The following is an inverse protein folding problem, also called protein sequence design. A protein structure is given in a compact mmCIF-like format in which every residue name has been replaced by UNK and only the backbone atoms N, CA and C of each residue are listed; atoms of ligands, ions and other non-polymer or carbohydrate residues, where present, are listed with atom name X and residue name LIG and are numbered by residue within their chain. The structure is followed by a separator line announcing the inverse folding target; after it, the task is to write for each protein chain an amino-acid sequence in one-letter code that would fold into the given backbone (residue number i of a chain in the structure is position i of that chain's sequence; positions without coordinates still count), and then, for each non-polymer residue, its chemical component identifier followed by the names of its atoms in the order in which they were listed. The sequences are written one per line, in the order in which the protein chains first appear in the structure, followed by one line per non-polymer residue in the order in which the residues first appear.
data_IF_301964373908
#
_entry.id   IF_301964373908
#
_cell.length_a   1.000
_cell.length_b   1.000
_cell.length_c   1.000
_cell.angle_alpha   90.00
_cell.angle_beta   90.00
_cell.angle_gamma   90.00
#
_symmetry.space_group_name_H-M   'P 1'
#
loop_
_entity.id
_entity.type
_entity.pdbx_description
1 polymer ?
#
# COMPACT_ATOMS: atom_id res chain seq x y z
N UNK A 1 4.69 -19.96 -19.69
CA UNK A 1 5.61 -20.67 -19.02
C UNK A 1 5.29 -20.95 -17.75
N UNK A 2 4.93 -21.25 -16.93
CA UNK A 2 4.78 -21.77 -15.33
C UNK A 2 5.42 -22.03 -14.80
N UNK A 3 6.17 -21.09 -13.68
CA UNK A 3 7.37 -21.17 -12.75
C UNK A 3 6.77 -21.81 -11.26
N UNK A 4 6.72 -23.21 -11.25
CA UNK A 4 6.77 -23.60 -10.30
C UNK A 4 6.90 -23.52 -8.89
N UNK A 5 5.90 -23.14 -7.70
CA UNK A 5 5.72 -22.61 -6.29
C UNK A 5 6.47 -24.29 -6.02
N UNK A 6 8.03 -24.35 -5.37
CA UNK A 6 8.15 -25.41 -4.46
C UNK A 6 7.37 -24.85 -3.01
N UNK A 7 6.55 -25.91 -2.60
CA UNK A 7 6.17 -25.97 -1.05
C UNK A 7 7.46 -26.67 -0.16
N UNK A 8 8.67 -26.16 0.25
CA UNK A 8 8.80 -26.78 1.29
C UNK A 8 8.37 -26.99 2.78
N UNK A 9 7.46 -28.22 3.17
CA UNK A 9 6.87 -28.38 3.86
C UNK A 9 7.76 -29.34 4.64
N UNK A 10 9.06 -28.89 5.47
CA UNK A 10 9.18 -29.46 6.39
C UNK A 10 8.58 -30.17 7.76
N UNK A 11 8.77 -31.44 7.79
CA UNK A 11 7.99 -32.03 8.35
C UNK A 11 8.11 -32.30 9.98
N UNK A 12 7.81 -31.92 10.89
CA UNK A 12 8.49 -32.21 12.68
C UNK A 12 7.79 -33.56 12.97
N UNK A 13 8.88 -34.37 13.06
CA UNK A 13 8.12 -35.59 12.95
C UNK A 13 8.55 -35.93 14.49
N UNK A 14 7.51 -35.72 15.42
CA UNK A 14 7.76 -35.62 16.70
C UNK A 14 7.57 -37.04 17.21
N UNK A 15 9.11 -37.83 17.29
CA UNK A 15 8.70 -39.29 17.20
C UNK A 15 8.61 -39.17 19.06
N UNK A 16 7.27 -40.12 19.38
CA UNK A 16 6.74 -40.00 21.29
C UNK A 16 7.46 -41.42 21.40
N UNK A 17 8.22 -41.76 21.70
CA UNK A 17 9.25 -42.72 22.43
C UNK A 17 7.89 -43.30 23.89
N UNK A 18 7.09 -43.95 23.38
CA UNK A 18 6.41 -44.54 24.45
C UNK A 18 7.37 -46.18 24.79
N UNK A 19 7.94 -45.85 26.23
CA UNK A 19 8.66 -46.62 27.41
C UNK A 19 7.56 -47.29 27.88
N UNK A 20 7.39 -48.78 27.77
CA UNK A 20 6.49 -49.73 28.37
C UNK A 20 6.69 -49.63 29.64
N UNK A 21 5.90 -48.79 30.63
CA UNK A 21 6.42 -48.64 32.26
C UNK A 21 5.59 -50.42 32.87
N UNK A 22 7.00 -50.89 33.15
CA UNK A 22 6.68 -52.08 34.00
C UNK A 22 6.09 -51.32 35.23
N UNK A 23 4.88 -52.02 35.64
CA UNK A 23 4.32 -51.62 36.44
C UNK A 23 4.58 -52.32 37.59
N UNK A 24 5.33 -51.89 38.58
CA UNK A 24 6.11 -52.08 40.06
C UNK A 24 5.25 -51.93 41.00
N UNK A 25 4.48 -52.14 41.88
CA UNK A 25 3.34 -51.93 43.30
C UNK A 25 4.53 -50.64 43.83
N UNK A 26 3.95 -49.51 43.91
CA UNK A 26 4.24 -48.57 44.40
C UNK A 26 3.91 -48.58 46.13
N UNK A 27 4.88 -48.60 46.61
CA UNK A 27 4.99 -48.17 48.20
C UNK A 27 4.35 -47.46 48.72
N UNK A 28 3.19 -47.46 49.03
CA UNK A 28 2.46 -46.07 49.85
C UNK A 28 3.74 -45.41 50.89
N UNK A 29 4.33 -44.96 50.52
CA UNK A 29 5.20 -44.14 51.18
C UNK A 29 4.47 -42.79 51.89
N UNK A 30 3.26 -42.22 52.77
CA UNK A 30 2.59 -40.94 52.41
C UNK A 30 3.65 -39.99 53.02
N UNK A 31 5.11 -40.19 52.84
CA UNK A 31 5.77 -39.16 53.26
C UNK A 31 5.54 -37.67 52.67
N UNK A 32 5.02 -36.74 53.74
CA UNK A 32 5.00 -34.70 53.92
C UNK A 32 6.24 -35.16 53.08
N UNK A 33 6.34 -33.99 51.80
CA UNK A 33 7.47 -33.74 51.02
C UNK A 33 8.24 -32.56 51.97
N UNK A 34 9.67 -33.40 51.64
CA UNK A 34 10.61 -32.60 52.57
C UNK A 34 10.44 -31.34 52.24
N UNK A 35 10.77 -30.39 53.34
CA UNK A 35 11.11 -29.03 53.29
C UNK A 35 11.74 -28.77 52.33
N UNK A 36 13.02 -29.12 51.91
CA UNK A 36 14.00 -29.08 50.82
C UNK A 36 12.97 -29.25 49.62
N UNK A 37 12.25 -30.08 49.62
CA UNK A 37 11.42 -30.52 48.36
C UNK A 37 10.28 -29.43 47.67
N UNK A 38 9.61 -29.10 48.62
CA UNK A 38 8.90 -28.04 48.34
C UNK A 38 9.28 -26.70 48.13
N UNK A 39 10.75 -26.08 48.68
CA UNK A 39 11.62 -25.21 48.29
C UNK A 39 12.23 -25.04 46.83
N UNK A 40 12.80 -26.17 46.51
CA UNK A 40 13.03 -26.60 45.11
C UNK A 40 11.94 -26.64 44.12
N UNK A 41 10.48 -26.38 44.27
CA UNK A 41 9.54 -26.63 43.99
C UNK A 41 8.87 -25.15 43.30
N UNK A 42 9.17 -24.22 44.74
CA UNK A 42 8.73 -22.70 44.63
C UNK A 42 9.83 -22.01 43.86
N UNK A 43 11.22 -22.51 43.94
CA UNK A 43 12.54 -22.21 43.03
C UNK A 43 12.24 -21.91 41.34
N UNK A 44 11.73 -23.71 41.30
CA UNK A 44 11.19 -23.73 39.58
C UNK A 44 10.07 -23.27 39.26
N UNK A 45 9.18 -22.75 40.19
CA UNK A 45 8.23 -22.21 40.00
C UNK A 45 8.77 -20.61 39.76
N UNK A 46 9.19 -20.00 40.15
CA UNK A 46 9.19 -18.63 40.19
C UNK A 46 10.65 -18.61 38.93
N UNK A 47 11.07 -19.85 38.95
CA UNK A 47 12.58 -19.58 37.50
C UNK A 47 11.37 -19.75 35.97
N UNK A 48 10.27 -20.12 36.35
CA UNK A 48 9.49 -20.69 35.48
C UNK A 48 8.31 -19.56 34.88
N UNK A 49 7.52 -18.51 35.59
CA UNK A 49 7.21 -17.22 35.48
C UNK A 49 7.84 -16.88 35.01
N UNK A 50 9.62 -16.70 35.43
CA UNK A 50 10.28 -15.71 34.63
C UNK A 50 10.79 -16.10 33.62
N UNK A 51 10.58 -16.82 33.27
CA UNK A 51 11.20 -17.22 31.84
C UNK A 51 9.92 -16.90 31.23
N UNK A 52 8.83 -17.16 31.54
CA UNK A 52 7.66 -16.64 30.60
C UNK A 52 7.63 -15.58 30.48
N UNK A 53 7.80 -14.77 31.72
CA UNK A 53 7.93 -13.40 31.31
C UNK A 53 8.38 -12.61 30.57
N UNK A 54 10.30 -13.19 30.28
CA UNK A 54 11.01 -12.72 29.26
C UNK A 54 10.68 -13.46 27.77
N UNK A 55 9.94 -14.25 27.85
CA UNK A 55 9.49 -14.85 26.51
C UNK A 55 8.33 -13.98 26.20
N UNK A 56 7.40 -13.11 26.83
CA UNK A 56 6.23 -12.75 26.28
C UNK A 56 7.00 -11.33 25.73
N UNK A 57 7.81 -10.77 26.40
CA UNK A 57 8.33 -9.91 26.26
C UNK A 57 9.18 -9.77 24.70
N UNK A 58 10.16 -10.62 24.54
CA UNK A 58 10.63 -11.07 23.53
C UNK A 58 9.81 -11.06 22.41
N UNK A 59 8.49 -12.07 22.52
CA UNK A 59 7.53 -11.68 21.36
C UNK A 59 6.76 -10.64 20.93
N UNK A 60 6.60 -9.97 22.19
CA UNK A 60 6.30 -8.36 21.97
C UNK A 60 7.06 -7.75 21.12
N UNK A 61 8.17 -7.72 21.49
CA UNK A 61 9.47 -7.13 20.84
C UNK A 61 9.80 -7.13 19.61
N UNK A 62 9.51 -8.85 19.18
CA UNK A 62 9.32 -9.43 17.71
C UNK A 62 8.61 -8.85 16.88
N UNK A 63 7.23 -8.66 17.87
CA UNK A 63 6.12 -8.04 16.84
C UNK A 63 6.46 -6.95 16.46
N UNK A 64 6.48 -6.41 17.07
CA UNK A 64 6.89 -4.63 17.26
C UNK A 64 7.56 -4.65 15.94
N UNK A 65 8.89 -5.20 15.98
CA UNK A 65 9.50 -5.12 14.69
C UNK A 65 9.22 -5.30 13.53
N UNK A 66 8.53 -6.36 13.20
CA UNK A 66 8.05 -6.87 12.54
C UNK A 66 6.75 -5.81 12.01
N UNK A 67 6.26 -5.40 12.90
CA UNK A 67 5.07 -4.35 12.32
C UNK A 67 5.85 -2.88 11.98
N UNK A 68 7.10 -2.43 12.21
CA UNK A 68 8.18 -2.03 11.65
C UNK A 68 8.41 -1.85 10.30
N UNK A 69 9.06 -2.89 10.05
CA UNK A 69 9.45 -3.64 8.78
C UNK A 69 8.31 -3.27 7.75
N UNK A 70 6.67 -3.47 7.93
CA UNK A 70 5.92 -3.75 7.48
C UNK A 70 5.51 -2.01 6.73
N UNK A 71 5.27 -1.34 7.74
CA UNK A 71 5.46 0.24 7.82
C UNK A 71 6.70 0.76 6.40
N UNK A 72 7.62 0.41 6.79
CA UNK A 72 8.72 1.14 6.12
C UNK A 72 8.31 0.22 4.62
N UNK A 73 8.30 -1.34 4.28
CA UNK A 73 7.73 -1.37 3.19
C UNK A 73 6.42 -0.80 2.46
N UNK A 74 5.62 -0.60 3.11
CA UNK A 74 4.76 0.17 2.83
C UNK A 74 5.14 1.97 2.12
N UNK A 75 5.73 2.47 3.50
CA UNK A 75 6.16 4.05 3.01
C UNK A 75 7.13 3.85 1.67
N UNK A 76 7.91 3.19 1.82
CA UNK A 76 8.91 2.84 0.16
C UNK A 76 7.95 2.58 -1.43
N UNK A 77 6.74 2.26 -0.95
CA UNK A 77 5.64 2.00 -2.35
C UNK A 77 5.16 3.48 -2.50
N UNK A 78 4.79 3.99 -1.22
CA UNK A 78 4.14 5.64 -1.46
C UNK A 78 4.82 6.46 -2.05
N UNK A 79 5.83 6.49 -1.77
CA UNK A 79 7.07 7.43 -2.73
C UNK A 79 6.81 7.61 -3.89
N UNK A 80 6.81 6.19 -5.37
CA UNK A 80 6.71 6.24 -6.70
C UNK A 80 5.08 6.89 -6.93
N UNK A 81 4.29 6.25 -6.01
CA UNK A 81 2.53 6.78 -5.98
C UNK A 81 2.89 8.21 -5.82
N UNK A 82 3.51 8.86 -5.34
CA UNK A 82 3.12 10.33 -4.72
C UNK A 82 4.04 11.15 -6.34
N UNK A 83 4.61 10.16 -6.80
CA UNK A 83 5.98 10.74 -8.10
C UNK A 83 5.27 10.79 -9.24
N UNK A 84 3.95 9.64 -9.35
CA UNK A 84 3.40 9.54 -10.46
C UNK A 84 2.09 10.46 -10.47
N UNK A 85 1.34 10.42 -9.39
CA UNK A 85 0.75 11.27 -8.98
C UNK A 85 0.95 13.32 -9.63
N UNK A 86 2.13 13.32 -9.30
CA UNK A 86 2.81 14.35 -9.54
C UNK A 86 3.00 14.83 -11.10
N UNK A 87 3.42 13.32 -11.56
CA UNK A 87 3.80 13.55 -13.31
C UNK A 87 2.23 13.75 -14.00
N UNK A 88 1.34 12.92 -13.60
CA UNK A 88 -0.21 12.69 -13.90
C UNK A 88 -0.51 14.36 -13.62
N UNK A 89 -0.48 15.08 -12.53
CA UNK A 89 -1.15 16.36 -12.71
C UNK A 89 -0.05 17.84 -13.76
N UNK A 90 1.24 17.32 -13.76
CA UNK A 90 1.90 17.96 -14.90
C UNK A 90 1.30 17.89 -16.33
N UNK A 91 1.11 16.41 -16.31
CA UNK A 91 0.49 16.01 -17.60
C UNK A 91 -0.96 16.79 -18.10
N UNK A 92 -1.68 16.39 -16.97
CA UNK A 92 -3.20 17.29 -17.04
C UNK A 92 -3.12 19.02 -17.53
N UNK A 93 -1.89 19.60 -16.92
CA UNK A 93 -1.76 20.93 -16.73
C UNK A 93 -1.28 21.16 -18.19
N UNK A 94 -0.47 20.36 -18.58
CA UNK A 94 -0.08 20.42 -20.18
C UNK A 94 -1.22 20.69 -20.97
N UNK A 95 -2.14 19.63 -20.84
CA UNK A 95 -3.51 19.17 -21.42
C UNK A 95 -4.53 20.22 -21.70
N UNK A 96 -4.77 21.28 -20.46
CA UNK A 96 -5.44 22.23 -20.11
C UNK A 96 -4.50 23.18 -20.99
N UNK A 97 -3.06 23.51 -21.00
CA UNK A 97 -2.52 24.82 -21.26
C UNK A 97 -2.66 24.31 -23.22
N UNK A 98 -2.71 23.19 -23.38
CA UNK A 98 -2.86 22.97 -25.04
C UNK A 98 -4.59 23.33 -25.52
N UNK A 99 -5.50 23.14 -24.94
CA UNK A 99 -7.03 23.68 -24.90
C UNK A 99 -6.93 24.57 -25.01
N UNK A 100 -6.35 25.83 -24.35
CA UNK A 100 -6.84 27.17 -23.96
C UNK A 100 -5.79 27.69 -25.27
N UNK A 101 -4.84 27.30 -25.84
CA UNK A 101 -3.74 27.77 -26.94
C UNK A 101 -5.02 27.23 -28.28
N UNK A 102 -5.74 26.54 -28.19
CA UNK A 102 -6.25 25.67 -29.65
C UNK A 102 -7.78 26.79 -29.58
N UNK A 103 -8.38 26.92 -28.23
CA UNK A 103 -9.04 27.95 -28.07
C UNK A 103 -9.01 29.29 -28.96
N UNK A 104 -7.46 30.25 -28.28
CA UNK A 104 -7.40 31.12 -28.86
C UNK A 104 -7.19 31.25 -30.21
N UNK A 105 -6.37 29.34 -30.94
CA UNK A 105 -6.37 29.59 -32.27
C UNK A 105 -7.69 29.58 -33.33
N UNK A 106 -8.47 29.12 -32.49
CA UNK A 106 -9.75 28.71 -33.52
C UNK A 106 -10.79 30.14 -33.41
N UNK A 107 -10.94 31.44 -31.75
CA UNK A 107 -11.00 32.79 -32.27
C UNK A 107 -10.33 33.36 -33.05
N UNK A 108 -9.21 33.29 -33.32
CA UNK A 108 -7.94 34.10 -34.63
C UNK A 108 -8.93 33.54 -35.88
N UNK A 109 -8.99 31.77 -35.94
CA UNK A 109 -9.91 31.86 -37.47
C UNK A 109 -11.28 32.48 -37.63
N UNK A 110 -11.61 32.05 -36.68
CA UNK A 110 -13.07 33.11 -37.05
C UNK A 110 -13.01 34.75 -37.28
N UNK A 111 -12.29 35.01 -36.23
CA UNK A 111 -11.79 36.98 -36.55
C UNK A 111 -11.82 36.72 -38.06
N UNK A 112 -10.65 36.08 -38.60
CA UNK A 112 -10.04 36.07 -40.35
C UNK A 112 -11.44 35.38 -41.03
N UNK A 113 -12.21 34.68 -40.84
CA UNK A 113 -13.62 34.09 -41.56
C UNK A 113 -13.85 35.83 -41.34
N UNK A 114 -14.24 36.16 -40.40
CA UNK A 114 -15.58 37.97 -40.42
C UNK A 114 -14.77 38.15 -41.19
N UNK A 115 -13.53 39.07 -41.39
CA UNK A 115 -12.83 39.53 -42.12
C UNK A 115 -12.89 39.11 -44.05
N UNK A 116 -12.39 37.85 -43.84
CA UNK A 116 -13.01 37.43 -45.39
C UNK A 116 -14.36 38.06 -45.87
N UNK A 117 -15.21 37.73 -45.26
CA UNK A 117 -17.03 38.40 -45.60
C UNK A 117 -17.22 39.71 -45.88
N UNK A 118 -16.22 40.48 -44.96
CA UNK A 118 -16.00 41.59 -45.35
C UNK A 118 -15.86 42.56 -46.23
N UNK A 119 -14.73 41.53 -46.92
CA UNK A 119 -13.89 41.88 -47.89
C UNK A 119 -14.33 41.15 -49.44
N UNK A 120 -15.44 40.66 -49.36
CA UNK A 120 -16.07 40.01 -50.44
C UNK A 120 -15.64 39.00 -51.05
N UNK A 121 -14.27 38.54 -50.29
CA UNK A 121 -13.76 37.39 -50.50
C UNK A 121 -14.04 35.86 -50.19
N UNK A 122 -15.69 35.64 -49.26
CA UNK A 122 -16.09 34.35 -48.91
C UNK A 122 -16.07 33.32 -49.78
N UNK A 123 -15.27 32.73 -49.62
CA UNK A 123 -14.99 31.33 -50.25
C UNK A 123 -15.39 29.99 -49.30
N UNK A 124 -16.80 29.04 -49.85
CA UNK A 124 -16.65 27.84 -48.85
C UNK A 124 -15.38 27.22 -48.49
N UNK A 125 -14.76 26.91 -49.81
CA UNK A 125 -13.15 26.37 -49.33
C UNK A 125 -12.25 27.50 -49.19
N UNK A 126 -11.82 28.74 -48.20
CA UNK A 126 -11.10 28.88 -47.68
C UNK A 126 -9.96 28.42 -46.60
N UNK A 127 -8.56 29.25 -46.79
CA UNK A 127 -7.91 28.57 -46.23
C UNK A 127 -8.32 28.69 -44.59
N UNK A 128 -8.93 29.99 -43.91
CA UNK A 128 -9.43 30.29 -42.51
C UNK A 128 -10.86 29.03 -42.29
N UNK A 129 -11.06 28.39 -43.41
CA UNK A 129 -12.27 27.56 -42.77
C UNK A 129 -11.93 26.29 -42.67
N UNK A 130 -10.84 26.30 -43.45
CA UNK A 130 -10.39 24.71 -43.68
C UNK A 130 -9.57 24.68 -42.78
N UNK A 131 -9.03 25.54 -41.80
CA UNK A 131 -8.12 25.74 -40.59
C UNK A 131 -9.28 25.68 -39.45
N UNK A 132 -10.42 26.42 -39.27
CA UNK A 132 -11.15 26.36 -38.76
C UNK A 132 -11.71 25.08 -38.31
N UNK A 133 -11.99 24.38 -38.91
CA UNK A 133 -12.65 22.60 -39.14
C UNK A 133 -11.19 21.89 -38.04
N UNK A 134 -10.45 22.03 -39.18
CA UNK A 134 -9.06 21.11 -38.21
C UNK A 134 -9.07 21.55 -36.44
N UNK A 135 -9.18 22.86 -35.89
CA UNK A 135 -8.53 22.97 -35.28
C UNK A 135 -10.00 22.74 -34.40
N UNK A 136 -11.54 23.09 -34.58
CA UNK A 136 -12.41 22.04 -33.67
C UNK A 136 -12.30 20.85 -33.61
N UNK A 137 -11.66 20.35 -34.46
CA UNK A 137 -11.57 18.49 -34.61
C UNK A 137 -9.99 18.26 -33.47
N UNK A 138 -9.07 19.11 -33.54
CA UNK A 138 -7.94 19.10 -32.41
C UNK A 138 -8.39 19.25 -30.86
N UNK A 139 -9.36 20.29 -31.05
CA UNK A 139 -10.05 20.73 -29.51
C UNK A 139 -10.80 19.63 -28.71
N UNK A 140 -12.23 19.13 -30.19
CA UNK A 140 -12.76 18.02 -29.40
C UNK A 140 -11.58 16.35 -28.66
N UNK A 141 -10.94 16.54 -29.35
CA UNK A 141 -9.55 15.71 -29.57
C UNK A 141 -8.95 15.87 -27.85
N UNK A 142 -7.98 17.01 -27.83
CA UNK A 142 -7.84 17.91 -26.93
C UNK A 142 -8.55 17.67 -25.13
N UNK A 143 -9.83 17.99 -25.49
CA UNK A 143 -10.73 17.71 -24.11
C UNK A 143 -11.04 16.32 -24.05
N UNK A 144 -10.72 15.39 -24.53
CA UNK A 144 -11.21 14.15 -24.13
C UNK A 144 -10.00 13.10 -23.72
N UNK A 145 -8.59 14.24 -23.73
CA UNK A 145 -7.79 13.81 -23.24
C UNK A 145 -7.36 14.40 -21.93
N UNK A 146 -8.24 16.06 -21.82
CA UNK A 146 -8.54 15.85 -20.84
C UNK A 146 -8.97 15.54 -19.64
N UNK A 147 -9.98 14.98 -20.14
CA UNK A 147 -10.97 13.41 -19.10
C UNK A 147 -10.31 12.34 -18.45
N UNK A 148 -9.19 12.22 -20.07
CA UNK A 148 -8.70 10.40 -19.74
C UNK A 148 -7.37 10.72 -18.20
N UNK A 149 -7.07 12.40 -18.42
CA UNK A 149 -6.05 12.80 -17.59
C UNK A 149 -6.48 12.90 -16.11
N UNK A 150 -7.89 13.42 -16.04
CA UNK A 150 -8.41 13.69 -14.86
C UNK A 150 -9.09 12.50 -14.23
N UNK A 151 -9.34 11.82 -14.70
CA UNK A 151 -9.82 10.23 -14.38
C UNK A 151 -8.70 9.28 -13.92
N UNK A 152 -7.41 9.55 -14.76
CA UNK A 152 -6.02 8.65 -14.38
C UNK A 152 -5.63 9.55 -12.85
N UNK A 153 -5.16 10.71 -12.91
CA UNK A 153 -5.25 11.80 -11.60
C UNK A 153 -5.96 10.97 -10.24
N UNK A 154 -7.83 11.08 -10.60
CA UNK A 154 -8.15 10.55 -9.96
C UNK A 154 -7.80 9.23 -9.04
N UNK A 155 -7.97 8.25 -10.18
CA UNK A 155 -7.59 7.13 -9.75
C UNK A 155 -5.60 7.07 -8.85
N UNK A 156 -4.92 8.11 -9.32
CA UNK A 156 -3.66 7.69 -8.56
C UNK A 156 -4.46 8.19 -7.32
N UNK A 157 -5.00 8.93 -6.98
CA UNK A 157 -5.18 9.58 -6.03
C UNK A 157 -5.58 8.97 -4.75
N UNK A 158 -6.51 8.08 -5.59
CA UNK A 158 -7.52 7.31 -4.40
C UNK A 158 -6.77 6.20 -3.98
N UNK A 159 -5.59 5.61 -5.14
CA UNK A 159 -4.79 4.65 -4.49
C UNK A 159 -3.56 5.39 -3.71
N UNK A 160 -2.96 6.05 -3.96
CA UNK A 160 -2.65 7.01 -2.62
C UNK A 160 -3.18 6.77 -1.62
N UNK A 161 -4.39 7.21 -1.52
CA UNK A 161 -4.86 7.49 0.11
C UNK A 161 -5.09 6.19 0.74
N UNK A 162 -5.73 5.11 -0.04
CA UNK A 162 -5.84 3.83 0.27
C UNK A 162 -4.43 3.27 0.90
N UNK A 163 -3.27 3.48 0.13
CA UNK A 163 -1.72 3.75 0.97
C UNK A 163 -1.84 3.95 2.09
N UNK A 164 -2.64 5.14 2.25
CA UNK A 164 -1.71 5.96 3.64
C UNK A 164 -2.76 5.34 4.98
N UNK A 165 -3.88 5.11 4.67
CA UNK A 165 -4.60 4.80 5.15
C UNK A 165 -3.97 2.80 5.76
N UNK A 166 -3.52 2.21 4.87
CA UNK A 166 -3.44 0.97 5.32
C UNK A 166 -2.15 0.98 6.38
N UNK A 167 -0.87 2.78 6.40
CA UNK A 167 -0.01 3.07 6.87
C UNK A 167 -0.26 3.23 8.48
N UNK A 168 -1.26 3.94 8.62
CA UNK A 168 -2.04 4.53 9.70
C UNK A 168 -2.86 3.96 10.41
N UNK A 169 -3.37 2.69 10.05
CA UNK A 169 -3.52 1.42 10.34
C UNK A 169 -2.47 0.67 11.13
N UNK A 170 -1.12 0.63 10.63
CA UNK A 170 -0.08 -0.19 11.23
C UNK A 170 0.23 0.86 12.10
N UNK A 171 0.64 1.99 11.89
CA UNK A 171 1.06 3.13 13.26
C UNK A 171 0.43 2.64 14.42
N UNK A 172 -1.20 2.75 14.33
CA UNK A 172 -2.14 2.73 15.68
C UNK A 172 -1.66 1.24 15.65
N UNK A 173 -1.81 0.08 15.51
CA UNK A 173 -1.15 -1.18 16.06
C UNK A 173 -0.12 -0.61 16.32
N UNK A 174 1.30 -0.21 16.31
CA UNK A 174 2.42 -0.95 16.85
C UNK A 174 2.15 0.40 18.31
N UNK A 175 1.49 1.45 17.95
CA UNK A 175 1.64 2.52 19.29
C UNK A 175 0.58 1.38 20.62
N UNK A 176 -0.24 0.81 19.98
CA UNK A 176 -0.94 0.01 20.99
C UNK A 176 -0.01 -0.88 21.56
N UNK A 177 0.23 -1.73 20.32
CA UNK A 177 1.92 -2.49 21.44
C UNK A 177 2.70 -2.40 22.20
N UNK A 178 3.32 -0.90 21.49
CA UNK A 178 4.12 -0.53 22.54
C UNK A 178 3.32 -0.27 24.29
N UNK A 179 2.29 0.49 24.05
CA UNK A 179 1.92 1.15 25.18
C UNK A 179 1.47 0.03 25.75
N UNK A 180 1.57 -1.61 25.47
CA UNK A 180 1.63 -3.35 26.19
C UNK A 180 2.82 -3.47 26.76
N UNK A 181 3.87 -2.57 26.78
CA UNK A 181 5.14 -2.86 27.21
C UNK A 181 5.54 -2.56 28.63
N UNK A 182 5.67 -3.17 29.43
CA UNK A 182 5.72 -3.22 31.20
C UNK A 182 6.94 -2.11 31.12
#
# INVERSE_FOLDING_TARGET
MPVGIRRFLSGFVLMALVAPALAQPLPESTSAPTPDLAREVEALRISVERAVGLLDRALTHQRAELLLKRIELKERRVVPLESEVRRARTDLLAAESEVERLEQMLENAEDAIVEEIRNGTDRADSGSRIMKRELEQGLAFARTRIETEESHVRRLQDELADRLDEIDILEDSLEHRLEQLP
#
